data_IF_251570774763
#
_entry.id   IF_251570774763
#
_cell.length_a   1.000
_cell.length_b   1.000
_cell.length_c   1.000
_cell.angle_alpha   90.00
_cell.angle_beta   90.00
_cell.angle_gamma   90.00
#
_symmetry.space_group_name_H-M   'P 1'
#
loop_
_entity.id
_entity.type
_entity.pdbx_description
1 polymer ?
#
# COMPACT_ATOMS: atom_id res chain seq x y z
N UNK A 1 21.08 -13.72 3.92
CA UNK A 1 19.41 -13.26 3.29
C UNK A 1 20.58 -11.98 2.29
N UNK A 2 19.91 -11.70 1.37
CA UNK A 2 20.71 -10.87 0.35
C UNK A 2 20.23 -9.26 -0.18
N UNK A 3 21.20 -8.72 -0.27
CA UNK A 3 20.92 -7.27 -0.80
C UNK A 3 21.26 -7.04 -2.17
N UNK A 4 20.07 -6.88 -2.77
CA UNK A 4 20.04 -6.04 -4.15
C UNK A 4 19.99 -4.24 -3.72
N UNK A 5 21.21 -3.49 -4.72
CA UNK A 5 21.17 -2.50 -4.55
C UNK A 5 20.51 -1.82 -6.17
N UNK A 6 19.57 -1.42 -6.70
CA UNK A 6 19.34 -0.60 -7.71
C UNK A 6 20.01 1.04 -7.85
N UNK A 7 20.73 0.99 -8.58
CA UNK A 7 21.51 2.66 -8.54
C UNK A 7 20.10 3.41 -10.33
N UNK A 8 19.78 4.49 -9.78
CA UNK A 8 19.00 5.17 -10.91
C UNK A 8 19.36 6.68 -10.91
N UNK A 9 19.49 7.12 -11.61
CA UNK A 9 19.35 8.56 -12.10
C UNK A 9 18.34 9.19 -11.09
N UNK A 10 18.62 9.97 -10.07
CA UNK A 10 17.93 11.00 -9.30
C UNK A 10 16.32 11.72 -10.11
N UNK A 11 16.88 12.21 -11.32
CA UNK A 11 15.78 12.52 -12.36
C UNK A 11 14.37 11.85 -11.94
N UNK A 12 14.43 10.57 -12.79
CA UNK A 12 13.88 9.55 -12.75
C UNK A 12 13.44 8.62 -11.69
N UNK A 13 14.02 8.32 -10.56
CA UNK A 13 14.28 7.68 -9.52
C UNK A 13 12.36 7.20 -8.90
N UNK A 14 11.89 8.55 -8.93
CA UNK A 14 10.49 7.68 -8.78
C UNK A 14 9.39 7.12 -9.63
N UNK A 15 10.17 7.20 -11.14
CA UNK A 15 9.44 6.81 -12.30
C UNK A 15 10.21 5.13 -12.35
N UNK A 16 11.47 4.90 -11.96
CA UNK A 16 12.05 4.08 -11.89
C UNK A 16 11.72 3.25 -10.57
N UNK A 17 11.34 3.45 -9.53
CA UNK A 17 10.65 3.18 -8.07
C UNK A 17 9.19 2.57 -8.69
N UNK A 18 8.49 3.12 -8.90
CA UNK A 18 6.92 2.50 -9.48
C UNK A 18 6.97 1.67 -10.72
N UNK A 19 8.31 1.42 -10.83
CA UNK A 19 8.20 -0.10 -11.67
C UNK A 19 9.00 -1.07 -11.35
N UNK A 20 9.70 -0.71 -10.19
CA UNK A 20 10.81 -1.66 -9.52
C UNK A 20 9.48 -2.25 -8.22
N UNK A 21 8.44 -1.40 -7.26
CA UNK A 21 7.49 -1.53 -6.46
C UNK A 21 6.41 -3.26 -7.27
N UNK A 22 6.46 -3.48 -8.32
CA UNK A 22 5.80 -4.49 -9.33
C UNK A 22 6.43 -5.55 -9.38
N UNK A 23 8.10 -5.41 -8.88
CA UNK A 23 9.01 -6.58 -8.93
C UNK A 23 9.33 -7.23 -7.32
N UNK A 24 9.10 -6.32 -6.06
CA UNK A 24 9.63 -6.60 -4.77
C UNK A 24 8.50 -5.71 -4.08
N UNK A 25 7.52 -6.42 -4.29
CA UNK A 25 6.19 -6.01 -3.52
C UNK A 25 6.58 -5.94 -1.70
N UNK A 26 7.39 -6.56 -1.11
CA UNK A 26 8.32 -6.47 0.10
C UNK A 26 8.59 -4.68 0.12
N UNK A 27 8.74 -4.22 -0.72
CA UNK A 27 9.02 -2.66 -0.46
C UNK A 27 11.09 -2.54 -0.44
N UNK A 28 11.37 -1.19 -0.18
CA UNK A 28 12.88 -0.81 -0.66
C UNK A 28 12.99 0.06 0.51
N UNK A 29 14.26 0.01 0.35
CA UNK A 29 14.90 1.13 1.31
C UNK A 29 15.62 2.36 -0.06
N UNK A 30 15.23 3.20 0.20
CA UNK A 30 16.08 4.43 -0.64
C UNK A 30 16.91 5.07 0.37
N UNK A 31 18.20 4.86 0.09
CA UNK A 31 19.48 5.13 0.57
C UNK A 31 20.03 6.40 -0.36
N UNK A 32 20.65 7.23 0.56
CA UNK A 32 21.68 8.21 -0.39
C UNK A 32 22.68 7.39 -0.75
N UNK A 33 23.33 7.46 -2.19
CA UNK A 33 24.08 6.96 -3.02
C UNK A 33 25.40 6.96 -1.68
N UNK A 34 26.48 5.66 -1.60
CA UNK A 34 27.29 5.71 -0.89
C UNK A 34 28.53 6.31 -1.30
N UNK A 35 28.88 6.94 -2.51
CA UNK A 35 29.70 7.80 -3.06
C UNK A 35 29.32 9.40 -2.73
N UNK A 36 28.18 9.69 -2.05
CA UNK A 36 27.54 11.09 -2.09
C UNK A 36 27.40 11.69 -3.11
N UNK A 37 26.71 11.35 -4.55
CA UNK A 37 26.41 11.35 -5.58
C UNK A 37 25.06 11.68 -5.40
N UNK A 38 25.00 13.40 -5.56
CA UNK A 38 23.57 13.76 -5.52
C UNK A 38 22.73 13.49 -6.99
N UNK A 39 23.35 13.12 -8.27
CA UNK A 39 22.52 12.98 -9.66
C UNK A 39 22.14 11.13 -9.38
N UNK A 40 22.54 10.33 -8.58
CA UNK A 40 22.06 8.87 -8.11
C UNK A 40 21.35 8.69 -7.30
N UNK A 41 20.15 8.13 -6.93
CA UNK A 41 19.09 7.04 -6.37
C UNK A 41 19.72 5.94 -6.20
N UNK A 42 20.09 5.58 -4.78
CA UNK A 42 19.84 3.55 -5.04
C UNK A 42 18.51 3.56 -4.05
N UNK A 43 18.14 2.36 -4.40
CA UNK A 43 17.08 1.45 -3.74
C UNK A 43 17.42 -0.05 -3.81
N UNK A 44 17.51 -0.35 -2.18
CA UNK A 44 17.74 -1.57 -1.79
C UNK A 44 16.44 -2.37 -1.59
N UNK A 45 16.53 -3.39 -1.87
CA UNK A 45 15.70 -4.56 -2.10
C UNK A 45 16.66 -6.19 -0.91
N UNK A 46 15.39 -6.77 -0.20
CA UNK A 46 16.47 -7.87 0.95
C UNK A 46 15.67 -8.82 0.48
N UNK A 47 16.27 -9.94 0.45
CA UNK A 47 15.34 -11.08 0.13
C UNK A 47 16.08 -12.37 0.35
N UNK A 48 15.74 -13.66 0.53
CA UNK A 48 16.36 -15.18 0.76
C UNK A 48 16.60 -15.00 -1.02
N UNK A 49 18.22 -16.01 -1.37
CA UNK A 49 18.05 -16.30 -2.80
C UNK A 49 17.25 -17.20 -3.58
N UNK A 50 16.55 -16.52 -4.50
CA UNK A 50 15.54 -16.72 -5.49
C UNK A 50 14.10 -16.21 -5.10
N UNK A 51 14.20 -15.49 -4.21
CA UNK A 51 13.02 -14.25 -3.67
C UNK A 51 13.34 -12.98 -4.19
N UNK A 52 14.58 -12.68 -4.88
CA UNK A 52 14.87 -11.23 -5.32
C UNK A 52 14.43 -10.87 -6.72
N UNK A 53 13.99 -10.23 -7.61
CA UNK A 53 14.57 -10.29 -8.98
C UNK A 53 15.26 -10.37 -9.32
N UNK A 54 15.68 -10.76 -10.58
CA UNK A 54 16.39 -11.39 -11.82
C UNK A 54 17.19 -9.35 -12.48
N UNK A 55 18.48 -9.65 -12.84
CA UNK A 55 19.47 -8.32 -13.28
C UNK A 55 18.28 -7.99 -14.72
N UNK A 56 17.82 -9.05 -15.01
CA UNK A 56 16.74 -8.77 -16.81
C UNK A 56 15.29 -8.18 -16.28
N UNK A 57 14.95 -8.22 -15.43
CA UNK A 57 13.56 -7.90 -14.55
C UNK A 57 14.19 -6.14 -14.15
N UNK A 58 15.13 -6.30 -13.47
CA UNK A 58 15.29 -4.74 -13.11
C UNK A 58 15.88 -3.92 -13.96
N UNK A 59 16.82 -4.27 -15.15
CA UNK A 59 17.30 -4.03 -16.38
C UNK A 59 16.00 -3.17 -16.96
N UNK A 60 14.83 -4.36 -17.13
CA UNK A 60 13.46 -4.38 -17.76
C UNK A 60 12.90 -3.22 -17.17
N UNK A 61 12.91 -3.17 -16.03
CA UNK A 61 12.06 -1.76 -14.77
C UNK A 61 12.49 -0.55 -14.94
N UNK A 62 14.12 -0.15 -14.70
CA UNK A 62 15.17 0.77 -15.09
C UNK A 62 15.11 1.28 -15.77
N UNK A 63 15.29 0.45 -16.94
CA UNK A 63 15.73 1.29 -18.62
C UNK A 63 17.21 1.69 -18.85
N UNK A 64 16.76 2.96 -19.57
CA UNK A 64 18.15 3.59 -19.74
C UNK A 64 18.57 4.40 -18.42
N UNK A 65 17.87 4.52 -17.45
CA UNK A 65 18.16 5.47 -16.18
C UNK A 65 19.08 4.15 -15.17
N UNK A 66 19.02 2.76 -15.74
CA UNK A 66 19.75 1.97 -14.94
C UNK A 66 21.44 2.78 -14.86
N UNK A 67 22.27 3.15 -13.58
CA UNK A 67 23.29 3.50 -13.66
C UNK A 67 24.05 2.13 -12.82
N UNK A 68 23.74 1.00 -11.78
CA UNK A 68 24.16 0.04 -11.67
C UNK A 68 23.75 -0.80 -10.62
N UNK A 69 24.07 -1.79 -10.19
CA UNK A 69 23.04 -3.17 -9.77
C UNK A 69 24.36 -3.76 -8.87
N UNK A 70 24.13 -4.20 -7.69
CA UNK A 70 24.97 -4.65 -6.74
C UNK A 70 24.12 -5.32 -6.05
N UNK A 71 24.83 -6.75 -5.69
CA UNK A 71 24.15 -7.75 -5.16
C UNK A 71 25.29 -7.86 -4.12
N UNK A 72 24.74 -8.53 -2.21
CA UNK A 72 25.37 -8.80 -1.61
C UNK A 72 25.10 -9.65 -0.68
N UNK A 73 25.53 -10.68 0.22
CA UNK A 73 24.92 -10.92 1.29
C UNK A 73 25.17 -10.24 2.41
N UNK A 74 24.29 -10.02 3.57
CA UNK A 74 24.09 -9.20 4.36
C UNK A 74 24.11 -10.34 5.47
N UNK A 75 24.53 -10.31 6.98
CA UNK A 75 24.55 -11.13 8.02
C UNK A 75 23.09 -11.11 8.44
N UNK A 76 22.98 -12.36 9.26
CA UNK A 76 21.32 -12.47 9.46
C UNK A 76 20.80 -11.48 10.70
N UNK A 77 21.87 -10.54 11.53
CA UNK A 77 21.74 -9.33 11.77
C UNK A 77 20.64 -8.24 10.94
N UNK A 78 20.76 -7.84 10.49
CA UNK A 78 19.55 -7.42 9.29
C UNK A 78 18.11 -7.29 9.16
N UNK A 79 17.73 -8.80 9.65
CA UNK A 79 17.08 -9.07 10.27
C UNK A 79 16.54 -8.16 11.54
N UNK A 80 17.12 -7.23 12.59
CA UNK A 80 17.15 -6.30 13.30
C UNK A 80 17.15 -4.67 12.79
N UNK A 81 17.85 -4.55 12.06
CA UNK A 81 17.89 -3.75 11.70
C UNK A 81 16.78 -2.86 9.99
N UNK A 82 16.20 -3.41 9.82
CA UNK A 82 15.18 -3.42 8.65
C UNK A 82 13.66 -3.14 10.02
N UNK A 83 13.58 -3.60 11.11
CA UNK A 83 13.32 -3.44 12.39
C UNK A 83 12.67 -1.66 12.57
N UNK A 84 13.83 -1.17 12.09
CA UNK A 84 14.22 0.30 12.82
C UNK A 84 13.44 1.46 11.59
N UNK A 85 13.17 1.10 10.36
CA UNK A 85 11.92 1.61 9.36
C UNK A 85 11.03 1.64 9.77
N UNK A 86 10.42 0.54 10.89
CA UNK A 86 8.89 0.53 11.01
C UNK A 86 8.54 0.87 11.84
N UNK A 87 8.19 2.22 12.26
CA UNK A 87 8.19 3.13 13.48
C UNK A 87 6.57 3.13 13.56
N UNK A 88 6.14 3.35 15.09
CA UNK A 88 4.64 3.45 14.93
C UNK A 88 4.11 4.78 14.33
N UNK A 89 2.45 4.92 13.80
CA UNK A 89 1.91 6.00 13.31
C UNK A 89 0.72 6.17 13.94
N UNK A 90 0.88 7.28 14.36
CA UNK A 90 -1.09 8.00 15.33
C UNK A 90 -1.69 8.69 13.97
N UNK A 91 -2.69 8.23 13.58
CA UNK A 91 -3.91 8.77 12.59
C UNK A 91 -4.58 9.39 13.33
N UNK A 92 -4.86 10.39 12.76
CA UNK A 92 -5.89 11.55 13.53
C UNK A 92 -5.94 11.23 15.03
N UNK A 93 -5.18 10.85 15.76
CA UNK A 93 -5.19 10.49 16.82
C UNK A 93 -6.24 9.50 17.44
N UNK A 94 -6.54 8.56 16.55
CA UNK A 94 -7.55 7.42 16.86
C UNK A 94 -7.31 6.07 16.33
N UNK A 95 -6.21 6.01 15.74
CA UNK A 95 -5.32 4.57 15.04
C UNK A 95 -4.22 4.44 15.26
N UNK A 96 -3.46 3.39 16.03
CA UNK A 96 -2.27 3.80 16.29
C UNK A 96 -1.75 2.79 15.17
N UNK A 97 -1.25 2.58 14.01
CA UNK A 97 -0.79 1.48 13.71
C UNK A 97 0.77 1.09 13.61
N UNK A 98 1.19 0.17 14.14
CA UNK A 98 2.53 -0.52 14.87
C UNK A 98 2.90 -1.85 14.37
N UNK A 99 4.28 -1.75 14.23
CA UNK A 99 4.53 -3.42 13.99
C UNK A 99 4.55 -3.70 16.12
N UNK A 100 4.59 -5.69 15.42
CA UNK A 100 4.60 -6.35 17.10
C UNK A 100 5.18 -5.90 17.87
N UNK A 101 6.80 -5.31 17.25
CA UNK A 101 7.80 -5.15 18.14
C UNK A 101 8.16 -4.12 18.94
N UNK A 102 7.07 -2.91 18.82
CA UNK A 102 6.94 -1.87 19.36
C UNK A 102 6.10 -1.68 20.50
N UNK A 103 5.97 -0.60 21.08
CA UNK A 103 5.09 -0.67 22.50
C UNK A 103 3.69 -0.12 22.16
N UNK A 104 2.55 -0.85 23.15
CA UNK A 104 1.24 -0.25 22.47
C UNK A 104 0.97 0.62 22.85
N UNK A 105 0.30 1.82 22.69
CA UNK A 105 -0.16 3.06 23.42
C UNK A 105 -0.76 2.96 24.09
N UNK A 106 -0.01 3.91 24.95
CA UNK A 106 -0.06 4.20 26.63
C UNK A 106 -1.70 4.96 26.77
N UNK A 107 -2.50 5.63 25.35
CA UNK A 107 -3.58 6.47 25.67
C UNK A 107 -4.73 5.62 25.70
N UNK A 108 -5.56 5.90 26.35
CA UNK A 108 -7.33 5.14 26.33
C UNK A 108 -7.75 5.80 24.92
N UNK A 109 -8.51 5.38 24.62
CA UNK A 109 -9.43 5.90 23.05
C UNK A 109 -9.01 5.90 22.10
N UNK A 110 -7.86 4.96 21.70
CA UNK A 110 -7.02 4.54 20.48
C UNK A 110 -7.07 3.18 20.29
N UNK A 111 -7.64 3.22 18.55
CA UNK A 111 -7.62 2.11 18.15
C UNK A 111 -6.19 1.18 17.61
N UNK A 112 -5.54 0.26 18.35
CA UNK A 112 -4.00 -0.29 17.91
C UNK A 112 -4.87 -1.19 16.14
N UNK A 113 -4.06 -1.12 15.69
CA UNK A 113 -3.88 -1.68 14.11
C UNK A 113 -2.05 -2.17 14.19
N UNK A 114 -1.97 -3.73 14.66
CA UNK A 114 -0.39 -4.49 14.46
C UNK A 114 -0.72 -5.37 13.65
N UNK A 115 0.53 -4.59 12.58
CA UNK A 115 1.25 -5.14 11.66
C UNK A 115 2.43 -5.63 11.30
N UNK A 116 2.63 -6.84 11.23
CA UNK A 116 3.92 -7.36 11.27
C UNK A 116 3.80 -7.11 9.68
N UNK A 117 5.45 -6.42 9.17
CA UNK A 117 5.39 -6.09 7.94
C UNK A 117 5.16 -6.72 6.95
N UNK A 118 5.77 -7.82 7.18
CA UNK A 118 5.83 -9.49 6.22
C UNK A 118 6.74 -8.82 5.13
N UNK A 119 5.96 -9.61 3.86
CA UNK A 119 6.42 -9.25 3.02
C UNK A 119 5.62 -8.61 1.50
N UNK A 120 4.73 -7.79 2.25
CA UNK A 120 3.51 -7.13 1.41
C UNK A 120 3.67 -5.74 2.07
N UNK A 121 2.71 -5.04 0.85
CA UNK A 121 2.77 -3.80 0.84
C UNK A 121 2.02 -3.08 1.95
N UNK A 122 1.86 -2.24 2.69
CA UNK A 122 1.08 -1.46 3.38
C UNK A 122 1.02 -1.60 5.00
N UNK A 123 2.31 -1.25 5.58
CA UNK A 123 3.26 -0.95 6.86
C UNK A 123 1.65 0.10 7.76
N UNK A 124 1.53 1.05 6.91
CA UNK A 124 0.83 2.10 7.54
C UNK A 124 1.68 3.16 7.58
N UNK A 125 3.46 3.21 7.29
CA UNK A 125 4.14 4.48 7.11
C UNK A 125 3.97 5.08 5.92
N UNK A 126 3.88 4.74 4.68
CA UNK A 126 3.28 4.84 3.68
C UNK A 126 2.54 6.47 3.02
N UNK A 127 2.71 7.11 2.87
CA UNK A 127 1.62 8.71 3.07
C UNK A 127 0.51 8.32 2.12
N UNK A 128 0.55 6.98 1.25
CA UNK A 128 -0.78 6.80 0.64
C UNK A 128 -1.62 6.35 1.84
N UNK A 129 -1.44 5.13 2.54
CA UNK A 129 -1.69 4.43 3.48
C UNK A 129 -2.12 5.45 4.38
N UNK A 130 -1.30 5.69 4.89
CA UNK A 130 -2.07 7.26 5.57
C UNK A 130 -3.46 8.37 5.61
N UNK A 131 -2.86 8.44 4.07
CA UNK A 131 -4.31 9.21 3.78
C UNK A 131 -5.76 8.28 4.12
N UNK A 132 -5.13 7.10 3.36
CA UNK A 132 -6.46 6.13 3.12
C UNK A 132 -7.35 5.69 4.77
N UNK A 133 -6.18 5.57 5.73
CA UNK A 133 -6.37 5.89 7.50
C UNK A 133 -7.78 7.24 7.49
N UNK A 134 -6.26 8.30 7.44
CA UNK A 134 -7.37 9.73 7.42
C UNK A 134 -8.40 9.81 7.24
N UNK A 135 -8.51 9.11 5.85
CA UNK A 135 -10.41 9.88 5.29
C UNK A 135 -11.26 8.41 6.10
N UNK A 136 -10.76 7.17 5.98
CA UNK A 136 -11.58 5.92 7.05
C UNK A 136 -11.87 6.88 8.00
N UNK A 137 -11.29 7.84 8.70
CA UNK A 137 -11.98 8.51 10.13
C UNK A 137 -12.98 9.31 9.70
N UNK A 138 -13.19 9.77 9.06
CA UNK A 138 -14.43 10.83 8.25
C UNK A 138 -15.54 9.72 7.80
N UNK A 139 -15.26 9.17 8.00
CA UNK A 139 -16.52 7.69 7.36
C UNK A 139 -17.47 7.03 8.72
N UNK A 140 -18.69 7.03 8.82
CA UNK A 140 -19.55 6.04 10.11
C UNK A 140 -18.52 5.04 9.80
N UNK A 141 -18.03 4.05 10.81
CA UNK A 141 -17.96 3.25 11.00
C UNK A 141 -18.78 1.89 11.31
N UNK A 142 -19.70 1.79 9.86
CA UNK A 142 -20.82 1.15 9.86
C UNK A 142 -21.36 0.64 8.76
N UNK A 143 -22.14 -0.51 8.51
CA UNK A 143 -21.86 -1.26 7.38
C UNK A 143 -20.43 -2.20 6.63
N UNK A 144 -20.85 -2.82 5.58
CA UNK A 144 -19.78 -3.37 4.34
C UNK A 144 -18.39 -2.46 4.36
N UNK A 145 -17.23 -3.33 4.33
CA UNK A 145 -16.33 -2.58 4.38
C UNK A 145 -15.56 -3.37 3.03
N UNK A 146 -14.94 -3.18 2.03
CA UNK A 146 -14.14 -4.21 0.81
C UNK A 146 -12.48 -2.78 0.60
N UNK A 147 -11.99 -3.73 0.74
CA UNK A 147 -10.08 -3.35 0.33
C UNK A 147 -10.00 -4.01 -0.67
N UNK A 148 -9.87 -3.10 -1.57
CA UNK A 148 -8.90 -3.67 -3.03
C UNK A 148 -7.61 -3.33 -2.71
N UNK A 149 -6.62 -4.69 -2.81
CA UNK A 149 -5.50 -4.48 -2.82
C UNK A 149 -4.83 -4.82 -1.51
N UNK A 150 -5.48 -5.68 -0.65
CA UNK A 150 -5.62 -5.46 0.62
C UNK A 150 -4.13 -5.56 1.25
N UNK A 151 -3.09 -5.98 0.69
CA UNK A 151 -1.85 -6.09 0.84
C UNK A 151 -1.43 -6.84 2.34
N UNK A 152 -0.50 -5.77 3.03
CA UNK A 152 -0.65 -6.35 4.68
C UNK A 152 -1.77 -6.42 5.12
N UNK A 153 -2.81 -5.94 5.09
CA UNK A 153 -4.74 -6.40 5.51
C UNK A 153 -4.58 -4.89 6.61
N UNK A 154 -3.62 -3.34 6.79
CA UNK A 154 -3.40 -2.81 7.57
C UNK A 154 -4.93 -1.85 7.43
N UNK A 155 -6.04 -1.65 6.35
CA UNK A 155 -6.84 -1.30 5.95
C UNK A 155 -7.97 -1.55 5.99
N UNK A 156 -8.08 -3.28 6.05
CA UNK A 156 -9.08 -3.91 6.40
C UNK A 156 -9.41 -4.49 7.84
N UNK A 157 -8.20 -3.91 8.54
CA UNK A 157 -8.01 -4.55 10.06
C UNK A 157 -8.35 -3.12 10.80
N UNK A 158 -8.12 -1.52 10.38
CA UNK A 158 -8.43 -1.10 11.03
C UNK A 158 -9.83 -0.55 10.35
N UNK A 159 -10.12 -1.12 9.12
CA UNK A 159 -11.75 -0.98 9.17
C UNK A 159 -12.64 -1.69 10.17
N UNK A 160 -12.16 -2.77 10.75
CA UNK A 160 -12.92 -3.92 11.55
C UNK A 160 -13.02 -3.31 12.61
N UNK A 161 -11.57 -2.54 13.24
CA UNK A 161 -11.27 -2.06 14.33
C UNK A 161 -12.37 -0.64 14.59
N UNK A 162 -12.95 -0.01 13.41
CA UNK A 162 -13.71 1.16 13.42
C UNK A 162 -15.09 0.69 13.43
N UNK A 163 -15.55 -0.47 13.37
CA UNK A 163 -17.00 -1.01 13.69
C UNK A 163 -17.52 -1.58 12.24
N UNK A 164 -17.15 -1.56 11.44
CA UNK A 164 -17.58 -1.85 10.07
C UNK A 164 -17.52 -3.67 10.19
N UNK A 165 -18.55 -4.04 9.65
CA UNK A 165 -19.07 -5.46 9.41
C UNK A 165 -19.82 -6.15 8.29
N UNK A 166 -19.80 -6.49 7.26
CA UNK A 166 -18.60 -7.44 7.07
C UNK A 166 -17.50 -6.78 6.96
N UNK A 167 -16.31 -7.40 7.05
CA UNK A 167 -14.90 -6.68 6.23
C UNK A 167 -14.58 -7.65 4.99
N UNK A 168 -14.39 -7.20 3.93
CA UNK A 168 -13.69 -7.97 2.86
C UNK A 168 -12.33 -7.62 2.19
N UNK A 169 -11.16 -8.52 2.42
CA UNK A 169 -10.02 -7.96 1.86
C UNK A 169 -9.57 -8.57 0.39
N UNK A 170 -9.16 -8.17 -1.00
CA UNK A 170 -8.88 -8.80 -1.77
C UNK A 170 -7.83 -8.10 -2.54
N UNK A 171 -7.00 -9.69 -2.66
CA UNK A 171 -5.66 -8.94 -3.16
C UNK A 171 -5.32 -10.46 -4.42
N UNK A 172 -4.71 -9.73 -5.48
CA UNK A 172 -4.00 -10.69 -6.58
C UNK A 172 -2.82 -11.86 -6.08
N UNK A 173 -2.20 -11.13 -5.40
CA UNK A 173 -1.22 -11.74 -4.37
C UNK A 173 -1.48 -12.79 -3.55
N UNK A 174 -1.56 -13.85 -3.39
CA UNK A 174 -1.35 -15.48 -2.65
C UNK A 174 -0.27 -14.88 -0.98
N UNK A 175 0.10 -14.28 -1.44
CA UNK A 175 0.97 -14.33 -0.38
C UNK A 175 0.71 -12.80 0.80
N UNK A 176 -0.06 -11.81 -0.17
CA UNK A 176 -1.12 -10.93 0.76
C UNK A 176 -2.04 -11.10 1.48
N UNK A 177 -2.93 -12.58 0.90
CA UNK A 177 -3.99 -13.04 1.68
C UNK A 177 -3.35 -13.37 3.25
N UNK A 178 -2.63 -14.29 2.63
CA UNK A 178 -2.20 -14.93 4.27
C UNK A 178 -1.62 -14.06 5.18
N UNK A 179 -0.94 -13.18 4.55
CA UNK A 179 -0.74 -11.67 5.41
C UNK A 179 -1.69 -10.68 6.23
N UNK A 180 -2.75 -10.63 5.60
CA UNK A 180 -3.90 -9.95 5.85
C UNK A 180 -4.70 -10.98 7.25
N UNK A 181 -4.44 -12.60 6.60
CA UNK A 181 -5.32 -13.29 7.60
C UNK A 181 -4.25 -13.47 8.89
N UNK A 182 -3.25 -13.56 8.81
CA UNK A 182 -1.98 -13.71 9.82
C UNK A 182 -2.33 -12.20 10.81
N UNK A 183 -2.44 -11.15 9.82
CA UNK A 183 -2.33 -9.79 11.07
C UNK A 183 -3.71 -9.77 11.95
N UNK A 184 -4.75 -10.12 10.76
CA UNK A 184 -6.36 -10.09 11.24
C UNK A 184 -6.39 -10.84 13.27
N UNK A 185 -5.72 -12.22 12.58
CA UNK A 185 -5.78 -13.28 14.02
C UNK A 185 -4.98 -12.11 15.08
N UNK A 186 -3.89 -11.44 14.46
CA UNK A 186 -2.90 -10.99 15.62
C UNK A 186 -3.66 -9.69 16.28
N UNK A 187 -4.87 -8.82 15.53
CA UNK A 187 -5.54 -8.07 15.94
C UNK A 187 -6.99 -8.24 16.45
N UNK A 188 -7.14 -9.55 16.83
CA UNK A 188 -8.20 -10.01 17.13
C UNK A 188 -9.62 -9.32 16.24
N UNK A 189 -9.74 -9.61 15.13
CA UNK A 189 -10.60 -8.87 14.54
C UNK A 189 -10.75 -10.04 12.97
N UNK A 190 -12.28 -9.92 12.33
CA UNK A 190 -12.82 -10.90 11.51
C UNK A 190 -12.58 -9.99 10.21
N UNK A 191 -12.00 -10.66 8.94
CA UNK A 191 -11.79 -10.28 8.35
C UNK A 191 -11.32 -11.36 7.22
N UNK A 192 -12.58 -11.53 6.22
CA UNK A 192 -12.33 -12.07 5.03
C UNK A 192 -11.69 -11.76 3.75
N UNK A 193 -10.30 -12.48 4.24
CA UNK A 193 -9.14 -12.26 3.00
C UNK A 193 -9.37 -13.04 1.99
N UNK A 194 -9.39 -12.81 0.67
CA UNK A 194 -9.87 -13.34 -0.66
C UNK A 194 -8.69 -13.48 -1.77
N UNK A 195 -8.48 -14.22 -2.24
CA UNK A 195 -7.20 -13.65 -3.74
C UNK A 195 -8.65 -13.72 -5.08
N UNK A 196 -8.05 -12.86 -5.42
CA UNK A 196 -9.03 -12.20 -6.51
C UNK A 196 -7.70 -10.94 -7.43
N UNK A 197 -8.06 -11.21 -9.01
CA UNK A 197 -7.51 -9.92 -9.78
C UNK A 197 -8.20 -9.20 -10.23
N UNK A 198 -8.21 -8.24 -9.66
CA UNK A 198 -9.40 -6.86 -10.10
C UNK A 198 -9.22 -6.65 -11.50
N UNK A 199 -8.30 -7.29 -13.06
CA UNK A 199 -7.72 -6.88 -13.90
C UNK A 199 -8.95 -7.81 -14.80
N UNK A 200 -9.39 -8.92 -13.89
CA UNK A 200 -9.98 -10.03 -15.03
C UNK A 200 -11.51 -10.54 -14.24
N UNK A 201 -11.33 -10.22 -12.77
CA UNK A 201 -12.34 -10.83 -12.38
C UNK A 201 -13.31 -9.53 -11.62
N UNK A 202 -14.74 -9.90 -11.43
CA UNK A 202 -15.43 -8.67 -10.62
C UNK A 202 -14.96 -7.77 -9.66
N UNK A 203 -15.14 -6.76 -9.95
CA UNK A 203 -14.84 -5.85 -8.76
C UNK A 203 -15.76 -6.29 -7.68
N UNK A 204 -15.28 -5.80 -6.62
CA UNK A 204 -16.50 -6.22 -4.99
C UNK A 204 -16.92 -4.96 -4.88
N UNK A 205 -18.39 -4.98 -4.65
CA UNK A 205 -18.63 -3.82 -4.12
C UNK A 205 -19.01 -3.67 -2.49
N UNK A 206 -19.23 -2.61 -1.70
CA UNK A 206 -19.55 -2.28 -0.57
C UNK A 206 -20.05 -1.00 -0.30
N UNK A 207 -20.57 -1.08 1.18
CA UNK A 207 -20.81 0.47 1.58
C UNK A 207 -19.76 1.46 1.67
N UNK A 208 -18.59 0.87 1.69
CA UNK A 208 -17.55 1.42 2.07
C UNK A 208 -16.27 0.15 1.24
N UNK A 209 -15.27 1.37 0.20
CA UNK A 209 -14.70 0.88 -0.47
C UNK A 209 -13.24 1.21 -0.30
N UNK A 210 -11.77 1.16 0.10
CA UNK A 210 -11.01 1.25 0.47
C UNK A 210 -10.30 1.11 -1.00
N UNK A 211 -9.31 1.72 -1.54
CA UNK A 211 -8.42 1.21 -3.06
C UNK A 211 -7.11 2.10 -2.65
N UNK A 212 -6.19 1.79 -2.07
CA UNK A 212 -4.64 1.83 -2.58
C UNK A 212 -4.29 1.03 -3.20
N UNK A 213 -4.56 1.61 -4.82
CA UNK A 213 -4.03 1.29 -5.83
C UNK A 213 -3.30 2.06 -6.59
N UNK A 214 -2.55 1.64 -8.04
CA UNK A 214 -2.20 2.50 -8.96
C UNK A 214 -2.97 3.29 -9.53
N UNK A 215 -2.97 4.37 -10.04
CA UNK A 215 -3.78 5.53 -11.20
C UNK A 215 -4.52 4.68 -12.11
N UNK A 216 -3.45 3.54 -12.94
CA UNK A 216 -4.34 2.55 -14.16
C UNK A 216 -5.14 1.58 -13.34
N UNK A 217 -5.19 0.57 -12.30
CA UNK A 217 -5.68 0.24 -11.90
C UNK A 217 -7.34 0.67 -11.17
N UNK A 218 -6.96 2.01 -10.65
CA UNK A 218 -7.78 2.44 -10.03
C UNK A 218 -9.12 3.03 -11.30
N UNK A 219 -8.55 3.06 -12.44
CA UNK A 219 -9.44 3.49 -13.60
C UNK A 219 -10.36 2.09 -14.22
N UNK A 220 -9.55 0.99 -14.14
CA UNK A 220 -10.06 -0.16 -14.36
C UNK A 220 -11.19 -0.41 -13.42
N UNK A 221 -10.66 -0.19 -12.06
CA UNK A 221 -12.08 -0.24 -11.14
C UNK A 221 -13.54 0.53 -11.34
N UNK A 222 -12.58 1.18 -11.70
CA UNK A 222 -14.27 2.34 -11.87
C UNK A 222 -14.82 1.88 -13.10
N UNK A 223 -14.21 1.42 -14.57
CA UNK A 223 -15.38 0.81 -15.04
C UNK A 223 -15.99 -0.02 -15.15
N UNK A 224 -15.23 -1.54 -14.29
CA UNK A 224 -15.63 -2.47 -13.92
C UNK A 224 -16.51 -2.48 -13.51
N UNK A 225 -17.10 -1.52 -12.40
CA UNK A 225 -18.30 -0.85 -11.68
C UNK A 225 -19.74 -0.43 -12.74
N UNK A 226 -18.80 0.61 -13.45
CA UNK A 226 -19.81 1.39 -13.92
C UNK A 226 -20.57 0.20 -15.70
N UNK A 227 -19.17 -0.22 -15.73
CA UNK A 227 -19.68 -1.15 -16.93
C UNK A 227 -21.05 -2.55 -16.52
N UNK A 228 -21.15 -2.67 -15.14
CA UNK A 228 -22.08 -3.41 -14.12
C UNK A 228 -23.45 -2.82 -13.63
N UNK A 229 -23.15 -1.57 -13.72
CA UNK A 229 -24.13 -0.56 -13.09
C UNK A 229 -23.92 -0.34 -11.78
N UNK A 230 -22.83 -0.65 -11.27
CA UNK A 230 -22.76 -0.96 -9.13
C UNK A 230 -21.74 0.14 -9.02
N UNK A 231 -21.99 0.42 -8.00
CA UNK A 231 -20.95 1.75 -7.40
C UNK A 231 -20.96 1.30 -5.64
N UNK A 232 -19.83 1.62 -5.13
CA UNK A 232 -19.88 1.96 -3.60
C UNK A 232 -20.74 3.17 -3.05
N UNK A 233 -21.05 2.78 -1.77
CA UNK A 233 -21.67 4.64 -1.38
C UNK A 233 -20.38 5.25 -1.09
N UNK A 234 -19.40 4.81 -0.92
CA UNK A 234 -18.07 5.89 -0.16
C UNK A 234 -17.13 5.01 -0.46
N UNK A 235 -16.17 5.75 -1.68
CA UNK A 235 -15.01 5.43 -2.21
C UNK A 235 -13.42 5.89 -1.19
N UNK A 236 -12.40 5.76 -0.86
CA UNK A 236 -11.43 5.91 -0.49
C UNK A 236 -10.37 5.55 -1.56
N UNK A 237 -9.65 6.21 -2.20
CA UNK A 237 -9.17 5.77 -3.51
C UNK A 237 -7.38 6.58 -3.59
N UNK A 238 -6.49 5.86 -3.17
CA UNK A 238 -5.20 6.54 -3.04
C UNK A 238 -3.98 5.42 -4.06
N UNK A 239 -2.68 5.74 -3.81
CA UNK A 239 -2.20 4.83 -4.29
C UNK A 239 -1.57 5.46 -5.56
N UNK A 240 -1.73 6.81 -5.80
CA UNK A 240 -1.49 7.72 -7.08
C UNK A 240 -1.10 8.88 -7.13
N UNK A 241 -0.30 9.45 -8.34
CA UNK A 241 0.56 10.61 -7.86
C UNK A 241 -0.66 11.33 -7.53
N UNK A 242 0.00 13.11 -7.11
CA UNK A 242 -0.85 13.98 -7.36
C UNK A 242 -1.33 14.65 -8.80
N UNK A 243 -0.53 14.25 -9.62
CA UNK A 243 -0.43 15.11 -10.41
C UNK A 243 -1.40 14.34 -11.62
N UNK A 244 -1.97 12.95 -10.91
CA UNK A 244 -3.05 11.53 -11.68
C UNK A 244 -4.38 12.16 -10.90
N UNK A 245 -4.32 12.75 -10.08
CA UNK A 245 -5.41 12.97 -9.14
C UNK A 245 -6.78 13.41 -9.98
N UNK A 246 -6.63 14.29 -10.93
CA UNK A 246 -7.94 15.04 -11.70
C UNK A 246 -8.15 14.03 -12.60
N UNK A 247 -7.48 12.97 -13.29
CA UNK A 247 -8.10 12.14 -14.16
C UNK A 247 -8.48 10.90 -13.89
N UNK A 248 -7.99 10.59 -11.90
CA UNK A 248 -8.86 9.67 -11.05
C UNK A 248 -9.89 10.24 -11.14
N UNK A 249 -10.18 11.38 -10.23
CA UNK A 249 -11.50 12.46 -10.19
C UNK A 249 -12.70 11.95 -11.01
N UNK A 250 -12.16 12.27 -12.47
CA UNK A 250 -12.60 12.25 -13.50
C UNK A 250 -13.14 11.19 -14.07
N UNK A 251 -12.62 9.72 -13.72
CA UNK A 251 -12.80 8.83 -14.46
C UNK A 251 -14.02 8.09 -13.40
N UNK A 252 -13.80 8.42 -12.12
CA UNK A 252 -14.87 8.46 -11.05
C UNK A 252 -16.09 9.44 -11.39
N UNK A 253 -15.65 9.84 -11.06
CA UNK A 253 -16.82 11.28 -11.71
C UNK A 253 -17.97 10.17 -13.04
N UNK A 254 -17.41 10.06 -13.91
CA UNK A 254 -18.05 9.04 -15.45
C UNK A 254 -19.03 8.08 -14.66
N UNK A 255 -18.24 7.47 -13.62
CA UNK A 255 -19.32 6.38 -13.37
C UNK A 255 -20.52 6.56 -11.84
N UNK A 256 -21.02 8.46 -11.98
CA UNK A 256 -21.49 8.54 -11.30
C UNK A 256 -20.56 8.47 -9.59
N UNK A 257 -18.91 8.54 -9.11
CA UNK A 257 -18.87 8.38 -8.02
C UNK A 257 -17.78 10.39 -7.93
N UNK A 258 -18.57 10.97 -7.22
CA UNK A 258 -18.37 12.07 -7.25
C UNK A 258 -17.05 12.68 -6.36
N UNK A 259 -16.09 13.38 -6.22
CA UNK A 259 -15.28 13.49 -5.31
C UNK A 259 -15.77 14.44 -4.18
N UNK A 260 -15.68 13.75 -3.26
CA UNK A 260 -15.83 14.95 -1.85
C UNK A 260 -15.29 15.78 -1.00
N UNK A 261 -13.46 14.91 -1.26
CA UNK A 261 -12.64 15.50 -0.20
C UNK A 261 -10.98 14.90 -1.23
N UNK A 262 -10.20 15.81 -1.12
CA UNK A 262 -9.26 15.47 -1.81
C UNK A 262 -7.66 15.91 -0.60
N UNK A 263 -7.04 14.73 -0.53
CA UNK A 263 -5.91 14.56 0.53
C UNK A 263 -4.85 15.05 -0.21
N UNK A 264 -3.57 15.43 -0.15
CA UNK A 264 -2.20 15.55 -0.57
C UNK A 264 -1.25 15.68 0.43
N UNK A 265 -0.23 14.80 0.06
CA UNK A 265 0.77 14.74 1.17
C UNK A 265 2.43 14.13 -0.01
N UNK A 266 2.92 15.02 -0.15
CA UNK A 266 4.44 15.28 -0.68
C UNK A 266 3.82 14.82 -2.14
N UNK A 267 4.03 14.08 -3.12
CA UNK A 267 3.51 13.77 -4.14
C UNK A 267 2.74 12.46 -4.36
N UNK A 268 2.01 12.43 -3.39
CA UNK A 268 0.91 11.28 -3.39
C UNK A 268 -0.32 12.38 -3.14
N UNK A 269 -1.44 11.49 -3.73
CA UNK A 269 -3.12 12.04 -3.45
C UNK A 269 -4.10 10.90 -2.96
N UNK A 270 -5.01 11.19 -2.05
CA UNK A 270 -6.09 10.84 -1.62
C UNK A 270 -7.33 11.08 -2.35
N UNK A 271 -8.27 10.56 -2.57
CA UNK A 271 -9.99 10.66 -2.89
C UNK A 271 -10.70 10.02 -1.81
N UNK A 272 -11.74 11.14 -1.57
CA UNK A 272 -12.74 10.36 -0.91
C UNK A 272 -13.80 10.89 -1.59
N UNK A 273 -14.64 9.94 -2.01
CA UNK A 273 -15.51 9.99 -3.19
C UNK A 273 -17.16 9.41 -2.65
N UNK A 274 -18.09 9.75 -3.59
CA UNK A 274 -19.45 8.80 -3.49
C UNK A 274 -20.65 9.51 -3.58
#
# INVERSE_FOLDING_TARGET
MIRLAVRCRAEQAETVLAELLDLAPGGFEQVDAPDGRQDVVEYAIYGAAGELPDLGEVQAAAGEFLVEVDSREVPDDWAERWKRFYFPVLVGGRLYVRPPWERAAERGGVEEVVIDPGGAFGTGTHPTTRMCLELMLEVPGEGSFTDLGCGSGVLSIAAAKLGFDPVLGVDADRAAIEETDRNARANYVQVEARHADLRGEPVPVADVVAANLTARLCEAVAQSWAERGERPGVLIASGFLREEADRIAAALAACGIEERRRVVSGDWAAILAG
#
